data_IF_957935765664
#
_entry.id   IF_957935765664
#
_cell.length_a   1.000
_cell.length_b   1.000
_cell.length_c   1.000
_cell.angle_alpha   90.00
_cell.angle_beta   90.00
_cell.angle_gamma   90.00
#
_symmetry.space_group_name_H-M   'P 1'
#
loop_
_entity.id
_entity.type
_entity.pdbx_description
1 polymer ?
#
# COMPACT_ATOMS: atom_id res chain seq x y z
N UNK A 1 -9.56 14.12 -31.30
CA UNK A 1 -8.89 13.43 -29.95
C UNK A 1 -9.95 13.05 -29.33
N UNK A 2 -9.83 11.83 -28.84
CA UNK A 2 -10.45 11.40 -27.84
C UNK A 2 -10.53 12.18 -26.63
N UNK A 3 -11.26 12.32 -25.73
CA UNK A 3 -11.59 13.07 -24.58
C UNK A 3 -10.86 12.33 -23.19
N UNK A 4 -10.56 12.71 -21.92
CA UNK A 4 -10.29 11.63 -21.24
C UNK A 4 -11.23 11.10 -20.51
N UNK A 5 -11.01 9.47 -20.44
CA UNK A 5 -12.35 9.12 -20.39
C UNK A 5 -12.07 7.46 -19.36
N UNK A 6 -11.34 7.72 -18.69
CA UNK A 6 -10.84 7.12 -17.39
C UNK A 6 -10.27 7.81 -15.72
N UNK A 7 -11.06 8.41 -15.28
CA UNK A 7 -10.98 8.45 -13.47
C UNK A 7 -10.24 7.40 -12.66
N UNK A 8 -9.17 7.41 -12.52
CA UNK A 8 -8.20 6.73 -11.29
C UNK A 8 -8.43 7.57 -10.13
N UNK A 9 -8.79 6.87 -9.00
CA UNK A 9 -9.29 7.50 -7.61
C UNK A 9 -8.28 6.24 -6.74
N UNK A 10 -7.50 6.52 -5.83
CA UNK A 10 -6.85 6.07 -4.86
C UNK A 10 -6.86 6.88 -3.61
N UNK A 11 -7.88 5.99 -2.37
CA UNK A 11 -7.64 6.82 -0.84
C UNK A 11 -7.60 5.14 0.24
N UNK A 12 -7.55 5.68 1.21
CA UNK A 12 -7.19 4.79 2.63
C UNK A 12 -8.38 5.08 3.57
N UNK A 13 -7.62 6.07 4.51
CA UNK A 13 -7.62 6.21 5.98
C UNK A 13 -8.70 7.77 5.34
N UNK A 14 -10.28 7.63 6.07
CA UNK A 14 -11.08 8.68 5.83
C UNK A 14 -11.81 9.15 3.84
N UNK A 15 -10.89 8.05 3.41
CA UNK A 15 -11.63 7.62 1.99
C UNK A 15 -12.95 7.09 1.58
N UNK A 16 -13.76 6.38 2.64
CA UNK A 16 -15.49 6.13 2.71
C UNK A 16 -16.14 7.52 2.51
N UNK A 17 -15.89 8.27 3.35
CA UNK A 17 -16.27 9.43 3.31
C UNK A 17 -16.06 10.89 2.31
N UNK A 18 -15.09 10.20 1.36
CA UNK A 18 -14.82 11.07 0.67
C UNK A 18 -15.05 10.75 -0.54
N UNK A 19 -15.26 9.12 -1.30
CA UNK A 19 -16.08 8.57 -2.33
C UNK A 19 -17.34 8.82 -2.18
N UNK A 20 -18.10 8.61 -0.90
CA UNK A 20 -19.42 8.82 -0.61
C UNK A 20 -19.92 10.37 -0.83
N UNK A 21 -18.69 11.43 -0.69
CA UNK A 21 -19.10 12.54 -1.18
C UNK A 21 -19.24 12.97 -2.55
N UNK A 22 -17.96 12.40 -3.51
CA UNK A 22 -17.90 12.47 -4.66
C UNK A 22 -18.84 11.60 -5.72
N UNK A 23 -19.48 10.66 -5.29
CA UNK A 23 -20.30 9.42 -5.99
C UNK A 23 -21.99 10.40 -6.37
N UNK A 24 -22.00 11.46 -4.74
CA UNK A 24 -23.00 12.61 -4.87
C UNK A 24 -23.29 13.48 -5.82
N UNK A 25 -21.36 13.99 -6.15
CA UNK A 25 -21.55 15.00 -6.82
C UNK A 25 -21.61 14.97 -8.42
N UNK A 26 -21.06 13.32 -9.08
CA UNK A 26 -20.99 13.38 -10.21
C UNK A 26 -22.28 13.49 -10.96
N UNK A 27 -22.09 13.98 -12.25
CA UNK A 27 -23.27 14.24 -12.90
C UNK A 27 -23.61 13.02 -13.34
N UNK A 28 -25.35 12.63 -13.99
CA UNK A 28 -26.00 11.59 -14.66
C UNK A 28 -25.02 11.17 -15.70
N UNK A 29 -24.66 12.31 -16.45
CA UNK A 29 -24.24 11.72 -18.27
C UNK A 29 -22.38 12.04 -17.67
N UNK A 30 -22.01 11.46 -16.77
CA UNK A 30 -20.80 11.42 -16.40
C UNK A 30 -19.85 10.73 -17.59
N UNK A 31 -18.95 11.74 -18.40
CA UNK A 31 -18.17 10.68 -19.97
C UNK A 31 -17.13 10.14 -19.34
N UNK A 32 -16.80 9.43 -18.04
CA UNK A 32 -15.35 8.71 -17.97
C UNK A 32 -15.94 7.55 -17.13
N UNK A 33 -15.52 6.56 -16.98
CA UNK A 33 -15.54 5.21 -16.05
C UNK A 33 -14.57 5.90 -14.85
N UNK A 34 -15.13 5.87 -13.98
CA UNK A 34 -14.30 5.74 -12.39
C UNK A 34 -13.78 4.25 -11.80
N UNK A 35 -12.73 4.49 -12.02
CA UNK A 35 -12.23 3.49 -11.27
C UNK A 35 -11.18 3.36 -9.38
N UNK A 36 -11.74 2.58 -9.04
CA UNK A 36 -11.18 3.32 -7.10
C UNK A 36 -10.84 2.18 -6.80
N UNK A 37 -8.95 2.50 -6.26
CA UNK A 37 -8.63 1.79 -5.42
C UNK A 37 -8.55 2.48 -3.75
N UNK A 38 -9.11 1.29 -2.84
CA UNK A 38 -9.15 1.90 -1.48
C UNK A 38 -8.85 0.80 -0.86
N UNK A 39 -8.04 1.03 0.21
CA UNK A 39 -7.56 -0.20 1.07
C UNK A 39 -8.65 -0.27 2.19
N UNK A 40 -9.31 -1.86 1.79
CA UNK A 40 -10.32 -2.41 1.99
C UNK A 40 -9.80 -3.43 3.40
N UNK A 41 -9.99 -3.96 4.49
CA UNK A 41 -10.27 -5.13 5.41
C UNK A 41 -10.72 -6.22 4.55
N UNK A 42 -9.67 -7.30 4.96
CA UNK A 42 -10.37 -8.90 4.20
C UNK A 42 -10.74 -9.57 4.98
N UNK A 43 -11.07 -8.94 6.59
CA UNK A 43 -12.18 -9.60 7.10
C UNK A 43 -13.63 -9.34 7.50
N UNK A 44 -13.68 -8.47 6.88
CA UNK A 44 -15.25 -8.16 6.62
C UNK A 44 -15.72 -7.64 5.53
N UNK A 45 -16.92 -8.12 4.85
CA UNK A 45 -17.62 -7.94 3.48
C UNK A 45 -18.13 -6.39 3.42
N UNK A 46 -17.40 -5.24 2.63
CA UNK A 46 -17.77 -3.84 2.68
C UNK A 46 -18.70 -3.94 1.34
N UNK A 47 -19.75 -3.16 2.34
CA UNK A 47 -20.84 -2.27 1.31
C UNK A 47 -20.87 -1.15 0.58
N UNK A 48 -19.81 -0.53 0.30
CA UNK A 48 -18.88 0.45 -0.43
C UNK A 48 -19.88 0.65 -1.92
N UNK A 49 -20.36 -0.73 -2.53
CA UNK A 49 -20.90 -0.25 -4.23
C UNK A 49 -22.11 -0.02 -3.58
N UNK A 50 -23.08 -0.45 -2.86
CA UNK A 50 -24.07 -0.14 -2.65
C UNK A 50 -24.05 1.48 -2.19
N UNK A 51 -22.88 1.75 -0.85
CA UNK A 51 -23.58 2.86 -0.18
C UNK A 51 -23.39 4.53 -1.44
N UNK A 52 -22.10 4.26 -2.76
CA UNK A 52 -21.82 4.49 -3.54
C UNK A 52 -22.72 4.91 -4.61
N UNK A 53 -23.32 3.63 -5.10
CA UNK A 53 -24.81 3.88 -6.17
C UNK A 53 -26.02 4.47 -5.28
N UNK A 54 -25.68 4.37 -3.94
CA UNK A 54 -27.21 5.26 -3.36
C UNK A 54 -26.83 7.05 -2.98
N UNK A 55 -25.33 6.86 -2.57
CA UNK A 55 -25.05 8.45 -2.56
C UNK A 55 -25.10 9.24 -3.96
N UNK A 56 -25.30 8.44 -4.98
CA UNK A 56 -25.15 9.28 -6.29
C UNK A 56 -26.17 9.11 -7.92
N UNK A 57 -25.70 9.73 -9.19
CA UNK A 57 -26.60 8.69 -10.12
C UNK A 57 -25.80 7.65 -10.92
N UNK A 58 -24.39 7.63 -10.56
CA UNK A 58 -23.62 6.99 -11.19
C UNK A 58 -23.71 5.46 -10.28
N UNK A 59 -24.23 4.49 -11.26
CA UNK A 59 -23.91 2.96 -10.58
C UNK A 59 -22.64 2.33 -9.98
N UNK A 60 -22.17 1.76 -9.05
CA UNK A 60 -21.32 1.61 -8.65
C UNK A 60 -20.82 0.12 -8.20
N UNK A 61 -20.15 -0.94 -8.38
CA UNK A 61 -20.10 -1.67 -7.55
C UNK A 61 -18.37 -2.31 -7.54
N UNK A 62 -17.99 -3.68 -6.99
CA UNK A 62 -16.95 -3.90 -6.97
C UNK A 62 -16.20 -5.08 -8.45
N UNK A 63 -15.39 -4.37 -8.49
CA UNK A 63 -14.89 -4.81 -10.43
C UNK A 63 -15.12 -6.47 -10.14
N UNK A 64 -15.55 -6.93 -11.09
CA UNK A 64 -15.26 -8.60 -11.83
C UNK A 64 -14.32 -8.57 -12.41
N UNK A 65 -13.72 -9.67 -12.85
CA UNK A 65 -12.36 -9.90 -13.62
C UNK A 65 -12.82 -9.89 -15.12
N UNK A 66 -12.04 -9.25 -16.14
CA UNK A 66 -12.69 -9.31 -17.31
C UNK A 66 -13.71 -7.68 -17.70
N UNK A 67 -14.01 -7.09 -16.46
CA UNK A 67 -15.09 -6.55 -16.75
C UNK A 67 -14.85 -4.89 -17.28
N UNK A 68 -15.32 -4.49 -18.33
CA UNK A 68 -15.08 -3.54 -19.62
C UNK A 68 -15.09 -2.08 -18.45
N UNK A 69 -14.87 -1.24 -18.87
CA UNK A 69 -14.63 0.05 -18.88
C UNK A 69 -15.61 0.61 -19.43
N UNK A 70 -17.23 0.71 -18.85
CA UNK A 70 -17.99 1.55 -19.19
C UNK A 70 -18.31 2.86 -18.69
N UNK A 71 -18.22 4.06 -19.31
CA UNK A 71 -18.62 5.31 -19.18
C UNK A 71 -19.71 5.59 -18.13
N UNK A 72 -19.92 6.65 -16.94
CA UNK A 72 -20.72 6.82 -16.18
C UNK A 72 -20.80 5.46 -15.35
N UNK A 73 -19.95 4.67 -15.01
CA UNK A 73 -19.77 3.82 -14.05
C UNK A 73 -18.66 3.89 -12.91
N UNK A 74 -18.95 3.34 -11.80
CA UNK A 74 -17.97 2.93 -10.64
C UNK A 74 -17.05 1.92 -10.46
N UNK A 75 -16.13 1.85 -10.55
CA UNK A 75 -15.33 0.43 -10.22
C UNK A 75 -14.89 -0.06 -9.30
N UNK A 76 -14.91 -0.77 -7.75
CA UNK A 76 -14.17 -0.54 -7.08
C UNK A 76 -13.25 -1.71 -6.61
N UNK A 77 -12.36 -2.10 -6.46
CA UNK A 77 -10.89 -2.70 -6.56
C UNK A 77 -11.64 -3.72 -5.33
N UNK A 78 -12.12 -4.78 -5.06
CA UNK A 78 -12.04 -5.37 -4.35
C UNK A 78 -10.69 -5.99 -3.09
N UNK A 79 -11.00 -6.17 -2.33
CA UNK A 79 -10.05 -6.29 -0.66
C UNK A 79 -9.14 -8.03 -1.72
N UNK A 80 -7.57 -7.82 -0.98
CA UNK A 80 -6.98 -9.18 -1.38
C UNK A 80 -6.54 -9.07 -2.90
N UNK A 81 -6.91 -8.31 -3.68
CA UNK A 81 -7.36 -8.08 -5.07
C UNK A 81 -6.57 -6.91 -5.81
N UNK A 82 -5.09 -6.41 -6.44
CA UNK A 82 -5.14 -5.49 -7.26
C UNK A 82 -5.50 -5.00 -8.18
N UNK A 83 -6.30 -4.12 -8.49
CA UNK A 83 -6.78 -3.58 -9.65
C UNK A 83 -6.41 -3.02 -10.84
N UNK A 84 -6.10 -3.61 -12.31
CA UNK A 84 -5.42 -3.51 -12.96
C UNK A 84 -6.28 -2.69 -14.28
N UNK A 85 -5.98 -1.35 -15.39
CA UNK A 85 -6.59 -1.26 -16.26
C UNK A 85 -5.56 -1.73 -17.54
N UNK A 86 -6.13 -2.72 -18.42
CA UNK A 86 -5.55 -3.46 -19.28
C UNK A 86 -7.10 -3.26 -20.51
N UNK A 87 -6.63 -2.43 -21.43
CA UNK A 87 -7.14 -2.71 -23.44
C UNK A 87 -8.92 -2.47 -22.72
N UNK A 88 -8.92 -1.41 -22.16
CA UNK A 88 -10.27 -1.14 -22.06
C UNK A 88 -10.75 -2.40 -20.95
N UNK A 89 -10.46 -2.99 -20.23
CA UNK A 89 -11.22 -4.15 -19.27
C UNK A 89 -10.51 -3.27 -17.85
N UNK A 90 -11.30 -4.57 -16.84
CA UNK A 90 -10.20 -4.80 -15.69
C UNK A 90 -9.76 -5.97 -15.60
N UNK A 91 -8.47 -6.17 -14.83
CA UNK A 91 -8.21 -7.23 -14.55
C UNK A 91 -7.73 -7.31 -12.73
N UNK A 92 -8.36 -8.24 -12.39
CA UNK A 92 -8.55 -8.50 -10.51
C UNK A 92 -6.96 -9.60 -10.15
N UNK A 93 -6.01 -8.86 -9.66
CA UNK A 93 -4.97 -9.63 -9.76
C UNK A 93 -4.34 -9.92 -8.46
N UNK A 94 -3.83 -11.50 -8.46
CA UNK A 94 -3.29 -11.56 -6.75
C UNK A 94 -1.64 -11.63 -6.93
N UNK A 95 -1.05 -10.47 -7.21
CA UNK A 95 -0.27 -10.22 -7.65
C UNK A 95 0.71 -9.69 -5.74
N UNK A 96 2.03 -9.63 -6.05
CA UNK A 96 2.43 -9.58 -4.30
C UNK A 96 1.93 -8.20 -4.20
N UNK A 97 2.31 -7.88 -2.54
CA UNK A 97 1.35 -6.81 -2.08
C UNK A 97 2.39 -5.67 -2.05
N UNK A 98 1.91 -4.38 -2.10
CA UNK A 98 2.61 -3.12 -2.70
C UNK A 98 2.25 -2.34 -1.92
N UNK A 99 3.40 -1.64 -0.86
CA UNK A 99 3.15 -0.87 0.30
C UNK A 99 2.29 -1.78 1.21
N UNK A 100 2.61 -2.50 1.39
CA UNK A 100 1.58 -3.36 2.71
C UNK A 100 0.56 -3.79 2.34
N UNK A 101 -0.19 -3.13 1.48
CA UNK A 101 -1.66 -2.82 0.40
C UNK A 101 -1.77 -3.75 -0.36
N UNK A 102 -3.09 -4.70 -0.44
CA UNK A 102 -3.56 -5.28 -2.13
C UNK A 102 -5.52 -5.18 -1.79
N UNK A 103 -6.26 -4.22 -2.22
CA UNK A 103 -5.64 -3.63 -3.14
C UNK A 103 -4.28 -2.36 -3.22
N UNK A 104 -3.30 -1.97 -3.84
CA UNK A 104 -2.57 -0.89 -3.58
C UNK A 104 -2.93 0.28 -4.62
N UNK A 105 -2.60 1.72 -4.24
CA UNK A 105 -2.76 2.43 -5.78
C UNK A 105 -1.52 2.22 -6.11
N UNK A 106 -0.71 2.03 -6.09
CA UNK A 106 0.42 2.35 -7.11
C UNK A 106 -0.10 1.33 -8.23
N UNK A 107 -0.67 0.18 -8.31
CA UNK A 107 -0.56 -0.88 -9.47
C UNK A 107 -1.66 -0.46 -10.56
N UNK A 108 -2.87 -0.26 -9.65
CA UNK A 108 -4.04 1.00 -10.26
C UNK A 108 -3.30 2.01 -11.29
N UNK A 109 -2.63 2.97 -10.79
CA UNK A 109 -2.37 4.25 -11.41
C UNK A 109 -0.89 3.80 -12.73
N UNK A 110 0.08 2.83 -12.40
CA UNK A 110 0.79 2.28 -13.08
C UNK A 110 -0.21 1.48 -14.56
N UNK A 111 -1.01 1.10 -14.33
CA UNK A 111 -2.05 0.00 -14.98
C UNK A 111 -2.55 1.15 -16.30
N UNK A 112 -3.29 2.14 -15.61
CA UNK A 112 -3.88 3.28 -16.27
C UNK A 112 -2.79 4.27 -16.65
N UNK A 113 -1.77 4.57 -16.21
CA UNK A 113 -0.61 4.70 -17.23
C UNK A 113 -0.15 4.10 -18.31
N UNK A 114 -0.05 3.18 -18.25
CA UNK A 114 0.39 2.11 -19.26
C UNK A 114 -0.65 2.14 -20.39
N UNK A 115 -1.85 1.50 -20.05
CA UNK A 115 -3.34 1.22 -21.21
C UNK A 115 -3.36 2.87 -21.68
N UNK A 116 -3.60 3.58 -20.73
CA UNK A 116 -4.73 4.90 -21.04
C UNK A 116 -4.09 6.32 -21.34
N UNK A 117 -3.02 6.00 -20.85
CA UNK A 117 -1.93 7.40 -20.84
C UNK A 117 -2.76 8.95 -20.41
N UNK A 118 -2.42 9.74 -21.78
CA UNK A 118 -3.27 10.40 -21.78
C UNK A 118 -4.58 10.65 -21.80
N UNK A 119 -5.32 9.71 -21.50
CA UNK A 119 -6.89 9.51 -21.48
C UNK A 119 -7.48 9.25 -20.09
N UNK A 120 -6.17 9.45 -19.15
CA UNK A 120 -6.51 8.90 -17.58
C UNK A 120 -6.04 10.24 -17.28
N UNK A 121 -7.35 10.64 -15.87
CA UNK A 121 -7.66 11.21 -14.88
C UNK A 121 -6.68 10.63 -13.34
N UNK A 122 -5.87 11.11 -12.93
CA UNK A 122 -5.02 10.18 -11.75
C UNK A 122 -5.46 11.23 -10.51
N UNK A 123 -6.50 10.57 -9.50
CA UNK A 123 -6.20 11.16 -8.10
C UNK A 123 -6.12 10.78 -6.68
N UNK A 124 -5.31 11.33 -5.77
CA UNK A 124 -5.01 10.66 -4.45
C UNK A 124 -5.64 11.59 -3.47
N UNK A 125 -6.47 10.96 -2.79
CA UNK A 125 -7.62 11.36 -1.84
C UNK A 125 -6.99 11.33 -0.54
N UNK A 126 -7.78 11.56 0.53
CA UNK A 126 -7.26 11.35 2.28
C UNK A 126 -6.55 10.27 2.72
N UNK A 127 -5.70 9.87 3.17
CA UNK A 127 -5.51 8.47 3.52
C UNK A 127 -3.70 8.62 4.48
N UNK A 128 -3.71 7.72 5.10
CA UNK A 128 -2.13 7.19 5.71
C UNK A 128 -1.10 6.75 4.79
N UNK A 129 0.18 7.27 5.20
CA UNK A 129 1.15 6.40 4.48
C UNK A 129 1.52 7.07 3.03
N UNK A 130 2.14 6.30 2.34
CA UNK A 130 2.31 7.39 0.84
C UNK A 130 2.39 6.20 -0.45
N UNK A 131 1.36 5.06 -0.23
CA UNK A 131 0.85 4.63 -1.07
C UNK A 131 0.78 5.40 -1.92
N UNK A 132 0.26 5.16 -3.72
CA UNK A 132 -0.05 5.92 -4.86
C UNK A 132 0.73 6.98 -5.41
N UNK A 133 1.48 7.58 -4.81
CA UNK A 133 2.42 8.34 -5.11
C UNK A 133 3.83 8.13 -6.60
N UNK A 134 3.80 6.48 -6.13
CA UNK A 134 5.11 6.86 -7.81
C UNK A 134 3.93 6.02 -8.31
N UNK A 135 2.63 5.32 -8.46
CA UNK A 135 1.65 5.34 -9.49
C UNK A 135 1.29 6.62 -10.06
N UNK A 136 1.14 7.72 -9.52
CA UNK A 136 0.73 8.78 -9.68
C UNK A 136 1.55 9.84 -10.77
N UNK A 137 2.96 9.45 -9.92
CA UNK A 137 4.48 10.07 -11.17
C UNK A 137 3.78 9.59 -12.34
N UNK A 138 4.20 7.99 -12.33
CA UNK A 138 4.03 7.40 -13.32
C UNK A 138 3.03 7.57 -14.33
N UNK A 139 1.44 7.95 -14.16
CA UNK A 139 0.85 8.72 -15.04
C UNK A 139 0.50 9.50 -15.31
N UNK A 140 1.56 10.74 -14.51
CA UNK A 140 1.99 11.62 -15.10
C UNK A 140 2.89 11.75 -16.25
N UNK A 141 3.67 11.22 -15.89
CA UNK A 141 5.33 10.89 -16.82
C UNK A 141 4.79 10.64 -18.23
N UNK A 142 3.44 9.61 -18.28
CA UNK A 142 3.06 9.06 -19.29
C UNK A 142 1.56 10.33 -19.78
N UNK A 143 1.90 11.02 -19.67
CA UNK A 143 0.96 12.18 -19.98
C UNK A 143 -0.27 12.09 -19.53
N UNK A 144 -1.01 11.81 -18.35
CA UNK A 144 -2.03 12.07 -17.87
C UNK A 144 -2.14 12.88 -16.70
N UNK A 145 -3.46 13.39 -16.49
CA UNK A 145 -3.39 14.65 -15.60
C UNK A 145 -3.89 14.00 -14.00
N UNK A 146 -2.64 14.57 -13.45
CA UNK A 146 -2.31 14.12 -11.56
C UNK A 146 -3.51 15.47 -10.70
N UNK A 147 -4.07 15.06 -9.89
CA UNK A 147 -4.68 15.52 -8.70
C UNK A 147 -4.79 15.15 -7.41
N UNK A 148 -4.49 15.97 -6.47
CA UNK A 148 -3.83 15.42 -5.06
C UNK A 148 -5.09 16.47 -4.78
N UNK A 149 -5.82 15.79 -3.28
CA UNK A 149 -6.32 16.24 -2.70
C UNK A 149 -5.36 17.67 -1.23
N UNK A 150 -6.06 18.57 -1.59
CA UNK A 150 -5.33 19.36 -0.61
C UNK A 150 -4.85 18.79 0.89
N UNK A 151 -3.46 18.45 0.99
CA UNK A 151 -3.60 17.93 2.54
C UNK A 151 -4.64 18.83 3.57
N UNK A 152 -4.49 20.19 3.62
CA UNK A 152 -4.73 21.09 4.92
C UNK A 152 -6.70 20.42 4.41
N UNK A 153 -7.04 19.91 3.60
CA UNK A 153 -8.58 19.43 3.72
C UNK A 153 -8.97 17.58 4.10
N UNK A 154 -7.58 17.57 4.06
CA UNK A 154 -7.92 15.77 3.73
C UNK A 154 -8.01 15.51 5.71
N UNK A 155 -8.68 14.59 6.00
CA UNK A 155 -9.13 13.85 6.99
C UNK A 155 -7.81 12.87 7.52
N UNK A 156 -6.82 12.61 6.80
CA UNK A 156 -5.76 12.46 7.11
C UNK A 156 -4.63 12.73 5.45
N UNK A 157 -3.67 13.92 6.21
CA UNK A 157 -3.02 14.10 5.54
C UNK A 157 -1.72 13.75 4.41
N UNK A 158 -1.20 12.55 5.35
CA UNK A 158 -0.23 11.79 5.09
C UNK A 158 0.27 11.28 3.44
N UNK A 159 -0.79 11.04 2.93
CA UNK A 159 -1.16 10.17 1.74
C UNK A 159 -0.88 11.71 0.74
N UNK A 160 -1.85 12.39 0.83
CA UNK A 160 -2.17 13.51 -0.12
C UNK A 160 -0.65 14.67 -0.19
N UNK A 161 0.01 14.17 1.34
CA UNK A 161 1.00 14.93 1.52
C UNK A 161 1.99 14.20 1.15
N UNK A 162 2.21 13.49 0.78
CA UNK A 162 3.46 12.22 0.08
C UNK A 162 3.36 12.27 -1.54
N UNK A 163 2.44 12.26 -2.09
CA UNK A 163 1.99 12.68 -3.05
C UNK A 163 1.82 13.79 -4.05
N UNK A 164 1.73 15.05 -3.15
CA UNK A 164 2.08 16.15 -3.45
C UNK A 164 3.75 16.44 -3.62
N UNK A 165 4.23 15.85 -2.62
CA UNK A 165 5.76 16.29 -2.44
C UNK A 165 6.57 15.31 -3.82
N UNK A 166 6.12 14.10 -4.05
CA UNK A 166 6.94 13.38 -4.72
C UNK A 166 6.40 13.09 -5.79
N UNK A 167 5.04 13.53 -6.65
CA UNK A 167 4.50 13.21 -8.16
C UNK A 167 4.42 14.68 -7.97
N UNK A 168 4.54 15.60 -7.76
CA UNK A 168 4.43 17.50 -7.69
C UNK A 168 3.16 17.15 -9.01
N UNK A 169 1.87 16.39 -8.42
CA UNK A 169 0.33 16.83 -9.10
C UNK A 169 0.20 18.15 -10.38
N UNK A 170 -0.59 18.29 -10.93
CA UNK A 170 -0.69 19.32 -12.00
C UNK A 170 -1.84 19.95 -11.62
N UNK A 171 -2.70 19.36 -9.98
CA UNK A 171 -3.50 20.19 -9.48
C UNK A 171 -3.54 19.83 -8.28
N UNK A 172 -3.73 20.90 -7.43
CA UNK A 172 -3.94 20.19 -5.33
C UNK A 172 -5.12 21.43 -5.42
N UNK A 173 -6.40 20.36 -4.81
CA UNK A 173 -8.04 21.10 -4.70
C UNK A 173 -8.78 19.60 -3.31
N UNK A 174 -9.17 20.82 -2.93
CA UNK A 174 -9.68 20.57 -1.23
C UNK A 174 -10.93 19.48 -2.28
N UNK A 175 -12.02 19.10 -1.19
CA UNK A 175 -12.55 17.72 -2.27
C UNK A 175 -13.65 17.92 -2.33
N UNK A 176 -14.19 19.16 -1.91
CA UNK A 176 -15.45 20.17 -2.36
C UNK A 176 -15.19 20.98 -3.99
N UNK A 177 -14.41 21.01 -4.05
CA UNK A 177 -13.81 21.31 -5.62
C UNK A 177 -13.72 20.22 -6.82
N UNK A 178 -13.52 18.78 -6.03
CA UNK A 178 -12.90 17.91 -6.90
C UNK A 178 -13.56 17.67 -8.14
N UNK A 179 -15.27 17.20 -7.93
CA UNK A 179 -16.22 17.01 -8.63
C UNK A 179 -16.16 17.94 -9.70
N UNK A 180 -16.42 19.29 -9.81
CA UNK A 180 -16.08 20.51 -10.61
C UNK A 180 -15.06 20.28 -11.83
N UNK A 181 -13.79 20.03 -11.33
CA UNK A 181 -12.45 20.06 -11.84
C UNK A 181 -12.87 18.48 -12.38
N UNK A 182 -13.22 16.93 -11.78
CA UNK A 182 -13.40 16.13 -12.65
C UNK A 182 -13.88 16.34 -13.69
N UNK A 183 -15.03 17.02 -13.49
CA UNK A 183 -16.22 17.07 -15.28
C UNK A 183 -15.15 18.05 -15.83
N UNK A 184 -14.85 19.28 -15.70
CA UNK A 184 -13.98 20.02 -16.55
C UNK A 184 -12.93 18.98 -17.11
N UNK A 185 -11.76 18.45 -16.68
CA UNK A 185 -10.97 17.32 -17.16
C UNK A 185 -11.55 16.15 -17.88
N UNK A 186 -12.36 15.74 -17.66
CA UNK A 186 -12.91 14.45 -18.93
C UNK A 186 -13.86 14.85 -19.88
N UNK A 187 -14.10 16.44 -19.88
CA UNK A 187 -14.77 16.54 -21.39
C UNK A 187 -13.95 17.24 -22.11
N UNK A 188 -12.67 17.63 -21.55
CA UNK A 188 -10.91 17.83 -22.59
C UNK A 188 -10.68 17.14 -23.44
N UNK A 189 -9.68 17.59 -24.47
CA UNK A 189 -9.31 16.45 -25.31
C UNK A 189 -8.57 15.78 -24.58
N UNK A 190 -8.01 14.31 -24.53
CA UNK A 190 -6.46 13.76 -24.34
C UNK A 190 -5.46 14.48 -24.44
N UNK A 191 -4.31 14.34 -24.09
CA UNK A 191 -3.12 14.94 -24.63
C UNK A 191 -3.01 13.88 -25.85
N UNK A 192 -1.61 14.39 -26.27
CA UNK A 192 -0.89 13.34 -26.94
C UNK A 192 -0.38 12.09 -26.46
N UNK A 193 -0.37 11.02 -27.29
CA UNK A 193 0.45 10.01 -26.10
C UNK A 193 2.02 9.96 -26.13
N UNK A 194 2.23 9.96 -25.08
CA UNK A 194 3.68 10.02 -24.61
C UNK A 194 4.30 8.78 -24.77
N UNK A 195 5.66 8.36 -25.18
CA UNK A 195 6.49 6.97 -25.62
C UNK A 195 6.37 6.97 -23.48
N UNK A 196 5.99 5.11 -23.29
CA UNK A 196 6.34 4.45 -22.12
C UNK A 196 7.10 4.41 -21.43
N UNK A 197 8.05 4.62 -20.23
CA UNK A 197 9.45 4.15 -19.61
C UNK A 197 9.15 2.83 -19.95
N UNK A 198 10.18 1.91 -20.13
CA UNK A 198 10.23 1.03 -20.10
C UNK A 198 10.35 -0.15 -18.95
N UNK A 199 11.05 0.64 -18.04
CA UNK A 199 10.52 0.09 -16.37
C UNK A 199 8.85 0.09 -16.02
N UNK A 200 7.84 0.65 -16.71
CA UNK A 200 6.41 0.42 -16.18
C UNK A 200 6.15 -0.65 -17.01
N UNK A 201 6.36 -1.11 -18.46
CA UNK A 201 5.51 -2.38 -18.44
C UNK A 201 5.80 -3.36 -17.36
N UNK A 202 7.12 -3.44 -17.21
CA UNK A 202 7.61 -4.12 -16.31
C UNK A 202 7.17 -4.50 -15.05
N UNK A 203 7.00 -3.44 -14.15
CA UNK A 203 6.18 -3.35 -13.19
C UNK A 203 4.64 -3.93 -12.93
N UNK A 204 3.95 -3.07 -14.18
CA UNK A 204 2.53 -3.90 -13.99
C UNK A 204 2.54 -4.99 -14.77
N UNK A 205 3.65 -5.74 -15.26
CA UNK A 205 3.50 -7.19 -15.21
C UNK A 205 4.03 -7.50 -13.83
N UNK A 206 4.89 -7.36 -12.79
CA UNK A 206 4.98 -7.57 -11.72
C UNK A 206 3.84 -7.51 -10.73
N UNK A 207 2.83 -6.56 -10.65
CA UNK A 207 2.09 -6.17 -10.09
C UNK A 207 0.83 -7.26 -10.48
N UNK A 208 0.74 -7.96 -11.80
CA UNK A 208 -0.54 -9.14 -12.62
C UNK A 208 0.07 -10.08 -11.90
N UNK A 209 1.35 -10.55 -11.07
CA UNK A 209 1.70 -11.53 -10.71
C UNK A 209 3.01 -12.51 -11.30
N UNK A 210 3.56 -11.40 -12.67
CA UNK A 210 4.39 -12.26 -13.15
C UNK A 210 6.02 -12.21 -11.86
N UNK A 211 6.85 -12.81 -12.49
CA UNK A 211 8.28 -12.57 -11.49
C UNK A 211 9.21 -12.29 -12.19
N UNK A 212 9.81 -11.43 -11.56
CA UNK A 212 11.15 -10.89 -12.10
C UNK A 212 12.10 -11.70 -11.46
N UNK A 213 12.74 -11.53 -13.09
CA UNK A 213 14.15 -12.51 -13.17
C UNK A 213 15.16 -11.23 -12.27
N UNK A 214 16.66 -11.94 -11.68
CA UNK A 214 17.25 -11.34 -11.22
C UNK A 214 17.71 -10.27 -11.94
N UNK A 215 18.21 -10.62 -13.91
CA UNK A 215 19.03 -9.97 -13.88
C UNK A 215 17.65 -8.53 -14.69
N UNK A 216 16.51 -8.71 -15.08
CA UNK A 216 15.62 -8.07 -15.29
C UNK A 216 15.24 -6.66 -14.12
N UNK A 217 15.10 -7.23 -12.54
CA UNK A 217 15.73 -6.76 -11.29
C UNK A 217 16.69 -5.39 -11.31
N UNK A 218 18.07 -6.25 -12.08
CA UNK A 218 19.35 -5.45 -12.03
C UNK A 218 19.39 -4.33 -13.05
N UNK A 219 18.23 -4.38 -13.82
CA UNK A 219 17.70 -3.33 -14.80
C UNK A 219 17.13 -2.48 -14.63
N UNK A 220 16.40 -2.42 -13.59
CA UNK A 220 15.47 -1.46 -12.91
C UNK A 220 15.91 -0.52 -11.35
N UNK A 221 16.70 -1.23 -11.23
CA UNK A 221 17.26 -0.70 -9.66
C UNK A 221 18.54 -1.86 -9.31
N UNK A 222 19.40 -1.07 -7.91
CA UNK A 222 20.32 -1.81 -7.57
C UNK A 222 20.08 -2.57 -6.17
N UNK A 223 20.48 -3.52 -6.15
CA UNK A 223 20.26 -4.57 -5.28
C UNK A 223 20.96 -3.48 -3.87
N UNK A 224 20.12 -3.88 -2.83
CA UNK A 224 20.15 -3.26 -1.64
C UNK A 224 21.01 -4.01 -0.62
N UNK A 225 20.98 -3.48 0.51
CA UNK A 225 21.38 -4.59 1.59
C UNK A 225 20.42 -4.70 3.05
N UNK A 226 19.05 -4.48 2.37
CA UNK A 226 17.86 -4.95 2.83
C UNK A 226 16.98 -5.93 2.88
N UNK A 227 16.30 -6.75 3.60
CA UNK A 227 15.80 -8.10 3.01
C UNK A 227 14.40 -7.53 3.20
N UNK A 228 12.94 -8.03 2.45
CA UNK A 228 12.06 -7.85 1.92
C UNK A 228 11.39 -8.56 3.16
N UNK A 229 10.61 -7.39 4.35
CA UNK A 229 9.72 -7.83 5.07
C UNK A 229 8.94 -9.19 5.15
N UNK A 230 8.26 -9.05 4.16
CA UNK A 230 7.24 -10.52 3.32
C UNK A 230 7.97 -11.84 3.43
N UNK A 231 8.96 -11.65 2.59
CA UNK A 231 9.55 -12.66 2.16
C UNK A 231 11.00 -13.03 2.17
N UNK A 232 11.53 -12.24 2.86
CA UNK A 232 13.00 -12.11 3.18
C UNK A 232 14.14 -12.32 1.66
N UNK A 233 13.42 -11.93 0.80
CA UNK A 233 14.41 -11.86 -0.31
C UNK A 233 15.35 -10.81 -0.29
N UNK A 234 15.95 -10.63 -1.72
CA UNK A 234 17.09 -9.55 -1.48
C UNK A 234 16.25 -8.69 -2.41
N UNK A 235 16.43 -7.37 -1.70
CA UNK A 235 15.45 -5.89 -2.03
C UNK A 235 16.84 -5.30 -3.37
N UNK A 236 15.92 -4.15 -4.12
CA UNK A 236 16.53 -3.57 -5.52
C UNK A 236 16.00 -2.47 -4.46
N UNK A 237 16.19 -1.37 -4.93
CA UNK A 237 16.76 -0.13 -4.36
C UNK A 237 16.48 0.86 -5.99
N UNK A 238 14.83 0.87 -6.28
CA UNK A 238 14.55 0.98 -7.63
C UNK A 238 14.56 3.00 -7.00
N UNK A 239 15.31 3.77 -8.19
CA UNK A 239 15.32 5.71 -8.46
C UNK A 239 14.31 5.52 -9.34
N UNK A 240 12.78 6.80 -9.01
CA UNK A 240 12.46 7.84 -9.90
C UNK A 240 12.25 8.54 -9.68
N UNK A 241 13.05 9.33 -10.23
CA UNK A 241 14.01 10.85 -9.34
C UNK A 241 14.08 11.14 -8.23
N UNK A 242 13.10 11.29 -7.51
CA UNK A 242 13.58 11.80 -5.97
C UNK A 242 12.88 10.84 -5.19
N UNK A 243 11.93 9.93 -5.71
CA UNK A 243 11.73 8.60 -5.31
C UNK A 243 12.60 7.89 -5.43
N UNK A 244 12.66 7.30 -3.70
CA UNK A 244 13.51 5.76 -3.27
C UNK A 244 12.30 4.58 -3.19
N UNK A 245 11.91 3.49 -3.84
CA UNK A 245 11.27 2.47 -3.91
C UNK A 245 12.00 1.42 -3.47
N UNK A 246 11.89 0.32 -3.01
CA UNK A 246 11.98 -0.96 -2.33
C UNK A 246 11.46 -2.05 -3.24
N UNK A 247 12.13 -2.90 -3.96
CA UNK A 247 11.27 -3.97 -4.57
C UNK A 247 11.76 -5.29 -4.33
N UNK A 248 11.65 -6.58 -4.08
CA UNK A 248 12.13 -7.66 -3.92
C UNK A 248 12.35 -8.58 -5.44
N UNK A 249 12.66 -9.47 -5.90
CA UNK A 249 11.98 -10.32 -6.98
C UNK A 249 11.14 -10.65 -7.03
N UNK A 250 10.34 -11.14 -6.00
CA UNK A 250 9.26 -11.71 -5.78
C UNK A 250 8.00 -10.76 -6.12
N UNK A 251 8.41 -9.49 -5.85
CA UNK A 251 7.44 -8.27 -6.78
C UNK A 251 7.06 -7.36 -4.98
N UNK A 252 7.14 -7.84 -3.93
CA UNK A 252 6.73 -6.84 -2.88
C UNK A 252 7.62 -5.30 -3.33
N UNK A 253 6.78 -4.51 -2.97
CA UNK A 253 7.23 -3.61 -3.11
C UNK A 253 6.68 -2.35 -1.60
N UNK A 254 7.54 -1.26 -1.63
CA UNK A 254 7.97 -0.36 -0.16
C UNK A 254 8.59 0.88 -0.72
N UNK A 255 7.44 2.06 -0.26
CA UNK A 255 8.19 3.18 -0.02
C UNK A 255 9.41 3.47 1.20
N UNK A 256 10.39 4.15 0.98
CA UNK A 256 10.96 4.03 1.74
C UNK A 256 10.54 4.09 3.37
N UNK A 257 9.68 4.39 3.34
CA UNK A 257 9.13 5.23 4.40
C UNK A 257 8.14 4.19 4.75
N UNK A 258 7.37 3.52 4.00
CA UNK A 258 6.73 2.05 4.43
C UNK A 258 7.54 1.07 4.85
N UNK A 259 8.85 1.21 4.10
CA UNK A 259 9.74 0.39 4.06
C UNK A 259 10.39 -0.07 5.80
N UNK A 260 10.65 1.13 6.27
CA UNK A 260 11.05 1.97 7.32
C UNK A 260 10.12 1.43 8.69
N UNK A 261 8.63 1.72 8.53
CA UNK A 261 7.67 0.93 9.67
C UNK A 261 8.01 -0.55 9.04
N UNK A 262 8.07 -1.21 8.42
CA UNK A 262 7.96 -2.92 8.03
C UNK A 262 9.32 -3.20 8.69
N UNK A 263 10.46 -2.65 8.50
CA UNK A 263 11.85 -3.13 9.31
C UNK A 263 11.38 -3.12 10.88
N UNK A 264 10.49 -2.42 11.06
CA UNK A 264 10.45 -2.11 12.80
C UNK A 264 8.94 -2.81 13.60
N UNK A 265 7.99 -3.29 12.69
CA UNK A 265 7.78 -4.36 12.92
C UNK A 265 7.91 -5.70 12.79
N UNK A 266 9.26 -5.83 11.93
CA UNK A 266 9.66 -7.16 11.80
C UNK A 266 10.56 -7.41 13.50
N UNK A 267 10.90 -6.18 13.64
CA UNK A 267 12.42 -5.97 15.05
C UNK A 267 11.16 -6.45 16.08
N UNK A 268 10.15 -6.13 16.19
CA UNK A 268 9.13 -6.37 16.96
C UNK A 268 8.92 -7.82 17.36
N UNK A 269 8.03 -8.53 16.46
CA UNK A 269 7.86 -9.52 15.96
C UNK A 269 9.17 -10.69 16.47
N UNK A 270 10.15 -10.09 16.01
CA UNK A 270 11.47 -11.10 16.63
C UNK A 270 11.43 -11.11 17.55
N UNK A 271 12.09 -9.69 18.71
CA UNK A 271 11.59 -9.77 20.28
C UNK A 271 10.28 -10.65 20.51
N UNK A 272 9.29 -10.40 20.09
CA UNK A 272 8.10 -11.18 20.57
C UNK A 272 8.54 -12.63 20.80
N UNK A 273 9.25 -13.16 19.67
CA UNK A 273 8.87 -14.41 19.31
C UNK A 273 10.44 -15.12 20.34
N UNK A 274 11.45 -14.06 20.68
CA UNK A 274 12.35 -14.28 21.47
C UNK A 274 12.20 -14.74 22.63
N UNK A 275 11.22 -13.93 23.47
CA UNK A 275 10.84 -13.45 24.67
C UNK A 275 9.88 -14.49 25.25
N UNK A 276 9.08 -15.03 23.99
CA UNK A 276 8.30 -16.44 24.40
C UNK A 276 8.85 -17.66 24.36
N UNK A 277 10.13 -17.64 23.64
CA UNK A 277 11.05 -18.69 23.61
C UNK A 277 11.96 -18.82 25.15
N UNK A 278 11.91 -17.92 25.63
CA UNK A 278 13.10 -17.41 27.14
C UNK A 278 12.07 -17.91 27.74
N UNK A 279 10.35 -17.22 27.93
CA UNK A 279 9.71 -17.46 28.73
C UNK A 279 9.01 -18.97 29.10
N UNK A 280 8.94 -19.96 27.88
CA UNK A 280 9.24 -21.12 27.95
C UNK A 280 10.17 -21.96 28.74
N UNK A 281 11.13 -21.50 28.15
CA UNK A 281 12.32 -22.55 28.99
C UNK A 281 12.57 -22.37 30.39
N UNK A 282 12.19 -20.81 30.56
CA UNK A 282 12.22 -20.29 32.76
C UNK A 282 11.28 -20.97 33.32
N UNK A 283 9.95 -21.56 32.41
CA UNK A 283 8.93 -22.68 32.79
C UNK A 283 9.35 -23.80 32.53
N UNK A 284 10.10 -24.27 31.92
CA UNK A 284 10.61 -25.55 32.30
C UNK A 284 11.29 -25.94 33.15
N UNK A 285 12.78 -25.25 33.08
CA UNK A 285 13.49 -24.81 34.11
C UNK A 285 13.15 -25.13 35.64
N UNK A 286 11.97 -24.15 36.23
CA UNK A 286 11.20 -23.93 36.99
C UNK A 286 10.62 -25.50 37.77
N UNK A 287 10.06 -25.95 35.97
CA UNK A 287 9.67 -27.63 36.67
C UNK A 287 10.44 -28.36 36.76
N UNK A 288 11.61 -28.33 36.26
CA UNK A 288 12.59 -29.48 36.45
C UNK A 288 13.49 -29.71 37.58
N UNK A 289 13.22 -28.17 38.30
CA UNK A 289 13.94 -27.48 39.48
C UNK A 289 12.74 -28.08 40.42
N UNK A 290 11.29 -28.24 40.12
CA UNK A 290 10.95 -28.71 41.35
C UNK A 290 10.96 -30.16 41.26
N UNK A 291 10.81 -30.69 40.31
CA UNK A 291 10.97 -32.34 40.76
C UNK A 291 12.12 -32.42 40.99
N UNK A 292 13.26 -32.58 40.68
CA UNK A 292 14.49 -32.28 41.45
C UNK A 292 14.45 -32.41 42.84
N UNK A 293 13.76 -31.23 43.14
CA UNK A 293 14.03 -30.80 44.81
C UNK A 293 12.77 -32.22 45.52
N UNK A 294 11.86 -32.01 44.83
CA UNK A 294 10.95 -33.23 45.22
C UNK A 294 11.06 -34.51 45.49
N UNK A 295 12.25 -35.21 44.34
CA UNK A 295 13.15 -36.33 44.51
C UNK A 295 14.42 -36.57 45.45
N UNK A 296 14.62 -35.50 46.14
CA UNK A 296 16.08 -35.16 47.07
C UNK A 296 17.08 -35.22 45.85
N UNK A 297 17.31 -34.85 45.01
CA UNK A 297 18.17 -34.47 43.86
C UNK A 297 18.59 -32.97 43.68
N UNK A 298 19.26 -32.62 45.17
CA UNK A 298 19.54 -31.21 45.58
C UNK A 298 20.38 -30.26 44.30
N UNK A 299 21.46 -31.37 44.25
CA UNK A 299 22.76 -30.44 42.71
C UNK A 299 22.03 -30.51 41.43
N UNK A 300 21.00 -31.35 41.45
CA UNK A 300 20.50 -31.02 40.09
C UNK A 300 19.46 -29.95 39.96
N UNK A 301 18.64 -30.02 41.16
CA UNK A 301 17.30 -28.56 41.68
C UNK A 301 18.25 -27.11 41.52
N UNK A 302 19.59 -27.09 41.99
CA UNK A 302 20.04 -26.02 41.91
C UNK A 302 20.94 -25.37 40.85
N UNK A 303 21.44 -26.41 39.87
CA UNK A 303 21.50 -26.30 38.39
C UNK A 303 20.12 -26.09 37.70
N UNK A 304 19.19 -26.16 38.00
CA UNK A 304 18.35 -25.57 36.93
C UNK A 304 17.68 -24.23 37.97
N UNK A 305 17.99 -24.18 39.07
CA UNK A 305 17.49 -23.02 39.43
C UNK A 305 18.46 -21.84 38.72
N UNK A 306 19.81 -21.77 38.89
CA UNK A 306 20.74 -21.07 38.13
C UNK A 306 19.98 -21.03 36.63
N UNK A 307 19.76 -22.04 35.70
CA UNK A 307 19.34 -21.80 34.09
C UNK A 307 18.31 -21.24 34.75
N UNK A 308 17.39 -21.63 35.62
CA UNK A 308 16.12 -20.28 35.24
C UNK A 308 16.35 -18.96 35.54
N UNK A 309 17.34 -18.67 36.81
CA UNK A 309 17.75 -17.02 36.88
C UNK A 309 18.40 -16.83 35.37
N UNK A 310 19.21 -17.40 34.76
CA UNK A 310 19.74 -17.16 33.47
C UNK A 310 19.01 -16.70 32.65
N UNK A 311 18.42 -17.40 32.40
CA UNK A 311 16.96 -17.24 30.90
C UNK A 311 16.11 -16.17 31.63
N UNK A 312 16.03 -15.97 32.99
CA UNK A 312 15.14 -14.69 33.79
C UNK A 312 15.48 -13.24 33.04
N UNK A 313 17.32 -13.23 33.67
CA UNK A 313 17.74 -12.11 33.10
C UNK A 313 18.14 -11.99 31.47
N UNK A 314 18.05 -12.69 30.52
CA UNK A 314 18.46 -12.82 29.41
C UNK A 314 16.40 -11.69 28.90
N UNK A 315 15.51 -12.86 29.54
CA UNK A 315 14.37 -11.90 28.95
C UNK A 315 14.19 -10.65 29.65
N UNK A 316 14.63 -10.30 30.61
CA UNK A 316 14.51 -8.99 31.05
C UNK A 316 15.38 -8.12 29.94
N UNK A 317 16.40 -8.14 29.20
CA UNK A 317 16.95 -7.52 28.13
C UNK A 317 16.41 -7.08 27.01
N UNK A 318 15.68 -8.38 26.90
CA UNK A 318 14.42 -8.42 25.73
C UNK A 318 13.51 -7.36 25.79
N UNK A 319 13.04 -7.67 26.78
CA UNK A 319 11.66 -6.81 27.73
C UNK A 319 12.39 -5.12 27.39
N UNK A 320 13.34 -4.95 28.24
CA UNK A 320 13.66 -3.64 28.30
C UNK A 320 14.18 -2.94 26.85
N UNK A 321 14.30 -4.29 25.81
CA UNK A 321 14.56 -3.59 24.26
C UNK A 321 13.73 -3.22 23.96
N UNK A 322 12.37 -4.09 23.96
CA UNK A 322 10.88 -3.78 23.51
C UNK A 322 10.81 -2.28 24.02
N UNK A 323 10.67 -2.42 25.75
CA UNK A 323 10.30 -0.69 25.83
C UNK A 323 10.94 0.20 25.32
N UNK A 324 12.53 0.59 24.56
CA UNK A 324 12.95 1.29 24.30
C UNK A 324 12.70 1.48 22.89
N UNK A 325 12.39 0.48 22.07
CA UNK A 325 12.13 0.78 20.44
C UNK A 325 10.55 1.12 20.47
N UNK A 326 9.75 0.93 20.94
CA UNK A 326 8.25 1.50 21.30
C UNK A 326 8.28 3.28 22.10
N UNK A 327 9.12 3.52 22.50
CA UNK A 327 9.97 5.00 22.76
C UNK A 327 10.31 5.63 21.89
N UNK A 328 11.09 4.82 20.95
CA UNK A 328 11.78 5.71 20.01
C UNK A 328 10.90 5.63 18.69
N UNK A 329 9.89 4.59 18.53
CA UNK A 329 8.45 5.01 18.07
C UNK A 329 8.05 6.43 18.12
N UNK A 330 7.41 6.36 19.51
CA UNK A 330 6.02 7.34 19.62
C UNK A 330 6.65 8.76 19.34
N UNK A 331 8.48 9.25 19.59
CA UNK A 331 8.78 10.51 19.46
C UNK A 331 8.85 10.65 18.08
N UNK A 332 8.77 9.63 17.02
CA UNK A 332 8.60 9.93 15.54
C UNK A 332 7.19 10.49 15.04
N UNK A 333 6.32 9.40 15.80
CA UNK A 333 4.82 10.10 15.53
C UNK A 333 4.65 11.43 16.01
N UNK A 334 4.98 11.88 16.64
CA UNK A 334 4.54 13.33 17.71
C UNK A 334 4.93 14.50 16.90
N UNK A 335 6.25 14.19 16.04
CA UNK A 335 6.90 15.39 15.34
C UNK A 335 6.10 15.51 13.64
#
# INVERSE_FOLDING_TARGET
MANRDVLAIGTSAGGFEALRFLAGEFSRDFPASVVVAIHLSSQFRSALDAILTQAGPLPAKFAVDGDKLERGHIYIAPAERHLIVESEQLRLESGPRENNARPSLDPLFRSAALCCGPRTVGAVLTGTLGDGAAGLQALKQSGGITVVQDPSDAAFAEMPTTALIRSQPDHVVGLAGMPALFEKLVRQPAGQAVPVASNLEYEVNIASGGRGSMSEMDRIGRRSVLACPDCHGVMWEVNEGELVRYRCHVGHAYSAEIMSLALDENLRQAFGSALRALDERIALARKLEAQASTSGRTGIAESWAAKALEFEAEAKVIRDSIRRTDEIAARFTDA
#
